data_IF_158654629597
#
_entry.id   IF_158654629597
#
_cell.length_a   1.000
_cell.length_b   1.000
_cell.length_c   1.000
_cell.angle_alpha   90.00
_cell.angle_beta   90.00
_cell.angle_gamma   90.00
#
_symmetry.space_group_name_H-M   'P 1'
#
loop_
_entity.id
_entity.type
_entity.pdbx_description
1 polymer ?
#
# COMPACT_ATOMS: atom_id res chain seq x y z
N UNK A 1 -35.38 -19.66 -3.74
CA UNK A 1 -34.45 -20.16 -4.35
C UNK A 1 -33.40 -19.75 -2.51
N UNK A 2 -32.58 -20.46 -2.30
CA UNK A 2 -32.05 -20.15 -0.84
C UNK A 2 -30.82 -18.65 -1.10
N UNK A 3 -30.84 -18.09 -0.35
CA UNK A 3 -30.24 -16.88 -0.79
C UNK A 3 -28.85 -17.75 0.45
N UNK A 4 -27.51 -17.09 -0.24
CA UNK A 4 -26.47 -16.88 1.04
C UNK A 4 -26.00 -15.82 1.58
N UNK A 5 -26.09 -16.42 2.56
CA UNK A 5 -25.61 -14.99 4.21
C UNK A 5 -24.26 -15.65 4.73
N UNK A 6 -22.86 -14.70 3.74
CA UNK A 6 -21.92 -15.24 4.92
C UNK A 6 -21.85 -14.56 6.54
N UNK A 7 -21.45 -15.77 7.59
CA UNK A 7 -21.71 -15.38 9.08
C UNK A 7 -20.93 -13.97 9.66
N UNK A 8 -19.99 -13.92 8.67
CA UNK A 8 -18.69 -12.79 9.08
C UNK A 8 -18.89 -11.63 8.29
N UNK A 9 -19.22 -12.08 7.64
CA UNK A 9 -19.50 -10.67 6.58
C UNK A 9 -19.30 -9.31 7.24
N UNK A 10 -19.73 -8.65 8.10
CA UNK A 10 -19.42 -7.87 9.46
C UNK A 10 -17.90 -7.74 9.36
N UNK A 11 -17.03 -8.57 9.59
CA UNK A 11 -15.39 -8.95 9.84
C UNK A 11 -14.84 -8.68 8.41
N UNK A 12 -15.71 -8.93 7.46
CA UNK A 12 -14.73 -8.87 5.96
C UNK A 12 -15.34 -7.34 5.78
N UNK A 13 -15.91 -6.75 6.05
CA UNK A 13 -16.21 -5.08 5.67
C UNK A 13 -15.17 -4.73 6.83
N UNK A 14 -15.13 -4.50 7.37
CA UNK A 14 -14.40 -3.77 8.26
C UNK A 14 -12.68 -3.91 8.22
N UNK A 15 -12.27 -5.09 8.15
CA UNK A 15 -10.75 -5.62 7.22
C UNK A 15 -10.70 -4.27 6.20
N UNK A 16 -11.81 -4.95 5.02
CA UNK A 16 -11.80 -3.64 4.17
C UNK A 16 -11.53 -2.57 4.20
N UNK A 17 -12.23 -1.81 5.32
CA UNK A 17 -12.40 -0.33 6.22
C UNK A 17 -10.69 -0.25 6.72
N UNK A 18 -10.77 -1.00 7.17
CA UNK A 18 -9.25 -1.03 7.63
C UNK A 18 -7.93 -1.05 6.90
N UNK A 19 -7.96 -2.08 5.99
CA UNK A 19 -6.92 -1.65 4.58
C UNK A 19 -6.82 -0.37 3.74
N UNK A 20 -8.00 0.03 3.66
CA UNK A 20 -8.62 1.71 3.19
C UNK A 20 -7.54 2.36 4.38
N UNK A 21 -8.30 2.48 5.33
CA UNK A 21 -7.68 3.20 6.32
C UNK A 21 -5.54 3.26 5.89
N UNK A 22 -5.16 2.15 6.18
CA UNK A 22 -3.63 1.89 5.84
C UNK A 22 -2.99 2.05 4.61
N UNK A 23 -3.89 2.32 3.61
CA UNK A 23 -3.53 2.73 1.99
C UNK A 23 -3.64 4.40 1.94
N UNK A 24 -4.13 5.05 2.94
CA UNK A 24 -4.20 6.33 3.19
C UNK A 24 -3.09 6.44 4.38
N UNK A 25 -2.62 6.39 5.15
CA UNK A 25 -1.47 6.17 6.00
C UNK A 25 -0.28 5.98 5.16
N UNK A 26 -0.27 5.20 4.18
CA UNK A 26 1.37 4.46 2.90
C UNK A 26 1.19 5.83 2.27
N UNK A 27 0.03 6.28 1.74
CA UNK A 27 -0.01 7.15 0.68
C UNK A 27 0.63 8.80 1.43
N UNK A 28 0.25 9.10 2.61
CA UNK A 28 1.07 10.44 3.34
C UNK A 28 1.81 9.89 4.04
N UNK A 29 2.64 9.27 4.00
CA UNK A 29 4.38 8.76 4.19
C UNK A 29 5.05 8.93 3.07
N UNK A 30 4.46 8.23 2.09
CA UNK A 30 5.23 8.27 0.03
C UNK A 30 5.20 9.86 -0.04
N UNK A 31 4.11 10.59 0.48
CA UNK A 31 4.18 11.69 -0.14
C UNK A 31 4.94 12.79 1.15
N UNK A 32 5.46 12.35 2.47
CA UNK A 32 6.36 13.05 2.88
C UNK A 32 7.76 12.47 2.60
N UNK A 33 7.96 11.37 2.09
CA UNK A 33 9.68 10.83 1.70
C UNK A 33 9.94 11.29 0.42
N UNK A 34 9.01 11.38 -0.42
CA UNK A 34 8.94 12.43 -1.87
C UNK A 34 9.55 13.60 -1.37
N UNK A 35 8.56 14.46 -0.39
CA UNK A 35 9.14 16.20 0.04
C UNK A 35 10.47 15.92 0.59
N UNK A 36 10.89 15.02 1.67
CA UNK A 36 12.40 15.10 1.96
C UNK A 36 13.37 14.78 0.70
N UNK A 37 13.22 13.64 -0.42
CA UNK A 37 14.10 13.89 -1.33
C UNK A 37 14.39 14.79 -2.06
N UNK A 38 12.89 15.32 -2.23
CA UNK A 38 12.69 16.92 -3.60
C UNK A 38 13.30 18.06 -2.84
N UNK A 39 13.29 17.83 -1.51
CA UNK A 39 14.42 18.83 -0.37
C UNK A 39 16.17 18.55 -0.73
N UNK A 40 16.61 17.05 -0.87
CA UNK A 40 17.45 16.93 -1.26
C UNK A 40 18.24 17.13 -2.48
N UNK A 41 17.17 17.06 -3.35
CA UNK A 41 17.89 17.60 -4.78
C UNK A 41 17.74 18.76 -5.08
N UNK A 42 17.09 19.76 -3.98
CA UNK A 42 17.47 21.28 -4.32
C UNK A 42 18.55 21.13 -3.80
N UNK A 43 19.19 21.11 -2.28
CA UNK A 43 19.95 21.18 -1.89
C UNK A 43 21.52 20.58 -2.71
N UNK A 44 21.56 19.66 -3.56
CA UNK A 44 22.23 19.48 -4.13
C UNK A 44 22.79 20.17 -5.14
N UNK A 45 21.32 20.60 -6.16
CA UNK A 45 21.53 21.55 -6.87
C UNK A 45 22.39 23.11 -6.47
N UNK A 46 21.91 23.50 -5.62
CA UNK A 46 22.78 24.50 -4.89
C UNK A 46 24.07 24.38 -4.59
N UNK A 47 24.10 23.45 -4.17
CA UNK A 47 25.71 23.16 -4.03
C UNK A 47 26.74 23.05 -5.16
N UNK A 48 25.97 22.07 -6.25
CA UNK A 48 26.18 22.11 -7.68
C UNK A 48 26.68 23.55 -8.05
N UNK A 49 25.45 24.49 -7.98
CA UNK A 49 26.31 26.11 -8.53
C UNK A 49 26.89 26.64 -7.69
N UNK A 50 27.20 26.29 -6.48
CA UNK A 50 28.30 27.02 -5.54
C UNK A 50 29.95 26.62 -6.01
N UNK A 51 29.88 25.39 -6.41
CA UNK A 51 30.99 24.80 -6.65
C UNK A 51 31.70 25.19 -8.43
N UNK A 52 30.19 25.27 -9.28
CA UNK A 52 30.74 25.33 -10.66
C UNK A 52 30.96 27.10 -10.21
N UNK A 53 30.11 28.03 -9.47
CA UNK A 53 30.94 29.51 -9.64
C UNK A 53 32.06 29.78 -8.86
N UNK A 54 32.69 28.68 -8.25
CA UNK A 54 33.69 28.86 -7.22
C UNK A 54 34.96 28.47 -8.23
N UNK A 55 34.81 27.46 -9.29
CA UNK A 55 35.74 27.31 -10.24
C UNK A 55 35.61 28.68 -11.26
N UNK A 56 34.55 29.04 -11.61
CA UNK A 56 34.47 30.25 -12.47
C UNK A 56 35.38 31.48 -12.13
N UNK A 57 35.19 31.64 -10.87
CA UNK A 57 36.21 32.74 -10.32
C UNK A 57 37.51 32.49 -9.95
N UNK A 58 38.05 31.02 -10.01
CA UNK A 58 39.31 31.01 -9.60
C UNK A 58 39.66 30.57 -11.35
N UNK A 59 39.21 30.36 -12.41
CA UNK A 59 40.06 30.37 -13.40
C UNK A 59 39.77 31.72 -14.22
N UNK A 60 39.45 32.58 -13.51
CA UNK A 60 39.21 34.51 -14.31
C UNK A 60 40.49 34.95 -13.72
N UNK A 61 40.74 36.15 -15.10
CA UNK A 61 41.91 36.90 -14.74
C UNK A 61 41.93 37.88 -13.32
N UNK A 62 40.98 37.67 -13.41
CA UNK A 62 40.65 38.61 -11.74
C UNK A 62 39.93 38.09 -10.73
N UNK A 63 41.17 38.12 -9.52
CA UNK A 63 40.60 37.11 -8.10
C UNK A 63 39.86 37.58 -7.77
N UNK A 64 38.62 37.81 -7.26
CA UNK A 64 37.81 38.03 -6.11
C UNK A 64 37.97 37.38 -5.04
N UNK A 65 39.20 37.77 -3.85
CA UNK A 65 38.91 36.91 -2.68
C UNK A 65 37.98 36.90 -1.74
N UNK A 66 37.58 38.21 -1.46
CA UNK A 66 35.98 38.02 -0.86
C UNK A 66 35.11 37.45 -1.36
N UNK A 67 34.81 36.84 -2.45
CA UNK A 67 33.82 36.09 -3.21
C UNK A 67 34.61 34.17 -3.41
N UNK A 68 35.67 33.84 -3.07
CA UNK A 68 36.09 32.81 -3.41
C UNK A 68 36.27 32.49 -1.67
N UNK A 69 36.06 32.75 -0.62
CA UNK A 69 35.96 32.95 0.95
C UNK A 69 34.64 32.58 0.78
N UNK A 70 33.54 33.47 0.35
CA UNK A 70 32.44 32.97 0.51
C UNK A 70 32.06 31.99 0.19
N UNK A 71 32.47 31.31 -1.15
CA UNK A 71 32.07 30.48 -1.97
C UNK A 71 32.46 29.69 -1.45
N UNK A 72 33.27 29.06 -0.73
CA UNK A 72 33.79 27.83 -0.02
C UNK A 72 33.60 27.94 1.41
N UNK A 73 32.95 29.02 2.22
CA UNK A 73 32.17 28.62 3.36
C UNK A 73 30.73 28.34 2.85
N UNK A 74 29.80 28.58 2.03
CA UNK A 74 28.76 28.40 0.95
C UNK A 74 29.07 26.99 1.32
N UNK A 75 29.93 26.59 0.41
CA UNK A 75 30.26 25.04 -0.01
C UNK A 75 30.42 23.83 1.27
N UNK A 76 30.67 24.60 2.45
CA UNK A 76 31.17 23.83 3.51
C UNK A 76 30.05 23.62 4.75
N UNK A 77 28.85 24.85 4.44
CA UNK A 77 27.58 25.17 4.77
C UNK A 77 26.67 23.79 4.29
N UNK A 78 27.01 24.05 2.97
CA UNK A 78 25.80 22.93 2.06
C UNK A 78 25.67 21.89 2.05
N UNK A 79 27.43 21.11 2.41
CA UNK A 79 27.88 19.95 2.56
C UNK A 79 27.07 19.73 4.57
N UNK A 80 27.07 20.13 5.10
CA UNK A 80 26.39 20.13 6.48
C UNK A 80 24.93 19.72 6.27
N UNK A 81 24.20 20.90 5.51
CA UNK A 81 22.98 20.59 5.05
C UNK A 81 22.20 19.89 4.13
N UNK A 82 22.87 19.20 3.29
CA UNK A 82 23.16 18.09 2.52
C UNK A 82 23.07 16.59 3.69
N UNK A 83 24.43 16.66 4.37
CA UNK A 83 23.98 15.68 5.33
C UNK A 83 22.42 15.66 5.99
N UNK A 84 22.50 16.31 6.50
CA UNK A 84 21.30 16.91 7.89
C UNK A 84 20.05 16.12 7.19
N UNK A 85 19.62 16.20 5.55
CA UNK A 85 19.41 16.04 4.99
C UNK A 85 18.76 15.00 4.78
N UNK A 86 19.88 14.61 3.86
CA UNK A 86 20.16 12.75 4.03
C UNK A 86 19.33 11.69 5.54
N UNK A 87 19.46 12.40 6.33
CA UNK A 87 19.20 11.67 7.56
C UNK A 87 17.81 11.93 7.88
N UNK A 88 16.94 13.34 7.36
CA UNK A 88 15.78 13.44 6.78
C UNK A 88 15.15 12.45 6.22
N UNK A 89 15.81 12.04 5.25
CA UNK A 89 14.94 11.53 3.61
C UNK A 89 15.02 9.83 4.60
N UNK A 90 16.43 9.42 5.15
CA UNK A 90 16.52 8.06 5.39
C UNK A 90 15.35 7.89 6.55
N UNK A 91 15.26 8.57 7.43
CA UNK A 91 13.98 8.60 8.64
C UNK A 91 12.70 8.55 7.95
N UNK A 92 12.44 9.61 6.83
CA UNK A 92 11.20 9.32 6.05
C UNK A 92 10.95 7.79 5.56
N UNK A 93 12.11 7.27 4.48
CA UNK A 93 12.03 6.28 4.28
C UNK A 93 11.98 4.79 5.69
N UNK A 94 12.44 4.95 6.55
CA UNK A 94 12.00 3.93 7.40
C UNK A 94 10.57 4.04 8.23
N UNK A 95 9.89 5.06 8.38
CA UNK A 95 8.59 5.42 8.29
C UNK A 95 7.72 5.18 7.25
N UNK A 96 7.73 5.35 5.96
CA UNK A 96 7.77 4.57 4.86
C UNK A 96 7.30 3.06 4.77
N UNK A 97 8.24 2.43 4.84
CA UNK A 97 8.54 1.02 5.34
C UNK A 97 7.59 0.31 6.48
N UNK A 98 7.44 1.12 7.58
CA UNK A 98 6.78 0.31 8.41
C UNK A 98 5.05 0.49 8.16
N UNK A 99 5.02 1.72 7.23
CA UNK A 99 3.24 1.78 6.39
C UNK A 99 3.40 1.00 5.58
N UNK A 100 4.38 0.33 4.52
CA UNK A 100 4.41 -0.71 3.83
C UNK A 100 3.99 -1.69 4.39
N UNK A 101 4.55 -2.27 5.89
CA UNK A 101 4.51 -3.68 6.17
C UNK A 101 3.06 -3.79 6.62
N UNK A 102 2.54 -2.94 7.39
CA UNK A 102 1.10 -2.54 7.99
C UNK A 102 0.05 -2.54 6.98
N UNK A 103 0.16 -1.72 5.94
CA UNK A 103 -0.76 -1.99 4.48
C UNK A 103 -0.58 -3.42 4.09
N UNK A 104 0.44 -4.11 3.85
CA UNK A 104 0.65 -6.09 3.70
C UNK A 104 0.38 -6.65 4.66
N UNK A 105 0.17 -6.59 5.96
CA UNK A 105 -0.62 -7.10 6.89
C UNK A 105 -2.07 -7.03 6.64
N UNK A 106 -2.44 -5.92 6.62
CA UNK A 106 -4.03 -5.40 6.01
C UNK A 106 -4.39 -6.39 5.19
N UNK A 107 -3.49 -5.94 4.23
CA UNK A 107 -3.81 -6.73 2.70
C UNK A 107 -3.86 -8.19 3.05
N UNK A 108 -3.43 -8.55 3.32
CA UNK A 108 -3.16 -10.46 3.61
C UNK A 108 -4.24 -10.72 4.77
N UNK A 109 -5.12 -9.80 5.48
CA UNK A 109 -5.79 -10.41 6.32
C UNK A 109 -7.48 -10.30 6.24
N UNK A 110 -7.59 -8.93 4.97
CA UNK A 110 -8.75 -8.82 4.02
C UNK A 110 -8.69 -10.32 3.19
N UNK A 111 -7.24 -10.69 2.34
CA UNK A 111 -7.75 -11.41 1.67
C UNK A 111 -7.92 -12.91 1.93
N UNK A 112 -7.51 -13.16 3.60
CA UNK A 112 -7.72 -14.49 3.99
C UNK A 112 -9.65 -14.62 4.68
N UNK A 113 -10.13 -13.80 4.44
CA UNK A 113 -11.75 -13.15 4.92
C UNK A 113 -12.14 -12.98 3.72
N UNK A 114 -12.07 -13.08 2.81
CA UNK A 114 -12.28 -13.17 0.85
C UNK A 114 -11.99 -14.65 0.71
N UNK A 115 -11.13 -15.54 1.09
CA UNK A 115 -11.11 -16.80 0.82
C UNK A 115 -12.24 -17.46 1.84
N UNK A 116 -12.07 -17.16 2.98
CA UNK A 116 -13.32 -18.07 4.06
C UNK A 116 -14.62 -17.76 3.40
N UNK A 117 -15.49 -16.23 2.70
CA UNK A 117 -15.92 -16.47 2.24
C UNK A 117 -16.17 -17.23 1.04
N UNK A 118 -15.56 -16.96 0.28
CA UNK A 118 -15.52 -17.77 -0.93
C UNK A 118 -15.67 -19.60 -0.36
N UNK A 119 -14.84 -20.30 0.05
CA UNK A 119 -15.09 -21.50 1.06
C UNK A 119 -16.68 -22.22 1.22
N UNK A 120 -16.89 -20.70 1.87
CA UNK A 120 -18.55 -20.92 2.31
C UNK A 120 -19.61 -20.97 1.42
N UNK A 121 -19.48 -19.82 0.51
CA UNK A 121 -19.68 -20.00 -0.59
C UNK A 121 -20.06 -21.29 -1.33
N UNK A 122 -18.97 -22.16 -1.52
CA UNK A 122 -18.99 -23.39 -2.31
C UNK A 122 -19.18 -24.27 -1.74
N UNK A 123 -19.48 -23.86 0.06
CA UNK A 123 -19.84 -25.19 0.75
C UNK A 123 -21.93 -25.21 0.69
N UNK A 124 -21.97 -23.64 0.41
CA UNK A 124 -23.78 -23.75 0.64
C UNK A 124 -24.17 -23.81 -0.66
N UNK A 125 -23.31 -24.27 -2.13
CA UNK A 125 -23.71 -24.41 -3.34
C UNK A 125 -23.51 -26.10 -3.36
N UNK A 126 -22.72 -26.84 -2.47
CA UNK A 126 -22.77 -27.83 -2.55
C UNK A 126 -24.05 -28.77 -1.63
N UNK A 127 -24.52 -27.49 -0.59
CA UNK A 127 -25.70 -28.09 0.50
C UNK A 127 -26.89 -27.99 -0.55
N UNK A 128 -27.09 -26.68 -1.11
CA UNK A 128 -28.02 -26.67 -1.87
C UNK A 128 -28.32 -27.93 -2.84
N UNK A 129 -27.70 -28.26 -3.52
CA UNK A 129 -27.44 -29.15 -4.42
C UNK A 129 -27.69 -30.23 -4.24
N UNK A 130 -27.36 -31.03 -2.93
CA UNK A 130 -27.64 -32.00 -2.13
C UNK A 130 -29.26 -31.87 -1.83
N UNK A 131 -29.47 -31.00 -1.27
CA UNK A 131 -31.38 -30.57 -1.17
C UNK A 131 -31.70 -30.52 -2.11
N UNK A 132 -31.55 -30.30 -3.11
CA UNK A 132 -32.18 -30.55 -4.78
C UNK A 132 -32.46 -31.70 -4.89
N UNK A 133 -31.46 -32.17 -5.34
CA UNK A 133 -31.67 -33.61 -5.73
C UNK A 133 -32.05 -34.85 -4.41
N UNK A 134 -32.20 -34.39 -2.90
CA UNK A 134 -33.05 -35.36 -2.13
C UNK A 134 -34.25 -34.69 -2.49
N UNK A 135 -34.95 -33.74 -3.05
CA UNK A 135 -36.29 -33.33 -3.31
C UNK A 135 -36.71 -34.22 -4.29
N UNK A 136 -35.97 -34.37 -5.36
CA UNK A 136 -36.20 -34.82 -6.94
C UNK A 136 -36.55 -36.68 -6.42
N UNK A 137 -35.51 -36.21 -5.59
CA UNK A 137 -35.71 -38.37 -5.25
C UNK A 137 -36.65 -38.54 -4.19
N UNK A 138 -37.43 -37.59 -3.38
CA UNK A 138 -38.62 -37.50 -2.91
C UNK A 138 -39.52 -37.73 -3.53
N UNK A 139 -39.97 -36.47 -4.69
CA UNK A 139 -40.87 -36.34 -5.57
C UNK A 139 -41.02 -37.76 -6.62
N UNK A 140 -39.50 -38.00 -7.36
CA UNK A 140 -39.68 -39.69 -7.85
C UNK A 140 -40.25 -40.95 -7.54
N UNK A 141 -39.56 -40.86 -6.20
CA UNK A 141 -40.44 -42.02 -5.55
C UNK A 141 -42.08 -41.85 -4.83
N UNK A 142 -42.34 -41.14 -4.72
CA UNK A 142 -44.12 -40.34 -4.07
C UNK A 142 -44.92 -40.24 -5.59
N UNK A 143 -44.28 -40.22 -7.54
CA UNK A 143 -44.75 -40.09 -8.31
C UNK A 143 -45.00 -41.68 -8.37
N UNK A 144 -43.89 -42.48 -9.07
CA UNK A 144 -43.94 -43.87 -8.92
C UNK A 144 -44.43 -44.60 -7.80
N UNK A 145 -44.41 -44.56 -6.67
CA UNK A 145 -45.42 -45.26 -5.59
C UNK A 145 -47.06 -44.59 -5.73
N UNK A 146 -47.01 -43.38 -5.83
CA UNK A 146 -48.69 -43.10 -6.52
C UNK A 146 -49.12 -44.26 -7.59
N UNK A 147 -48.46 -44.29 -8.61
CA UNK A 147 -48.53 -44.84 -9.46
C UNK A 147 -49.00 -46.89 -9.34
N UNK A 148 -48.11 -46.91 -8.74
CA UNK A 148 -48.38 -48.77 -8.04
C UNK A 148 -49.63 -48.96 -7.82
N UNK A 149 -49.89 -47.95 -7.01
CA UNK A 149 -51.13 -47.73 -6.10
C UNK A 149 -52.77 -47.63 -6.67
N UNK A 150 -52.57 -47.09 -7.99
CA UNK A 150 -54.08 -47.26 -8.91
C UNK A 150 -54.25 -48.40 -9.69
N UNK A 151 -53.47 -49.83 -9.61
CA UNK A 151 -53.49 -50.79 -10.17
C UNK A 151 -54.43 -51.71 -8.85
#
# INVERSE_FOLDING_TARGET
>A
MAKFVYRLQNILNLKQMLENQQKAEFALAQARENEEREKLTQLLVRAANYQNRLAEVVDSDSLDRKEIIFLRNANTTMKSLIRDQMFAVQKAQNALEIERRRLDEARKERKTHERLREKAFEEFKLELNAEDNKANDELTSYTYGSAKNKD
#
